data_IF_848683509993
#
_entry.id   IF_848683509993
#
_cell.length_a   1.000
_cell.length_b   1.000
_cell.length_c   1.000
_cell.angle_alpha   90.00
_cell.angle_beta   90.00
_cell.angle_gamma   90.00
#
_symmetry.space_group_name_H-M   'P 1'
#
loop_
_entity.id
_entity.type
_entity.pdbx_description
1 polymer ?
#
# COMPACT_ATOMS: atom_id res chain seq x y z
N UNK A 1 15.35 41.31 -4.22
CA UNK A 1 14.49 41.94 -2.67
C UNK A 1 13.85 40.88 -2.40
N UNK A 2 14.42 40.41 -0.85
CA UNK A 2 13.48 39.08 -0.44
C UNK A 2 12.10 39.80 -0.06
N UNK A 3 11.35 38.07 -0.20
CA UNK A 3 9.84 38.27 -0.33
C UNK A 3 9.37 38.68 1.34
N UNK A 4 10.34 38.52 2.61
CA UNK A 4 9.70 39.44 3.91
C UNK A 4 10.15 40.63 3.87
N UNK A 5 10.66 41.32 2.90
CA UNK A 5 10.72 42.73 3.54
C UNK A 5 9.33 43.11 3.16
N UNK A 6 8.06 42.89 2.53
CA UNK A 6 6.96 43.42 2.01
C UNK A 6 6.27 43.11 2.69
N UNK A 7 6.42 42.23 4.04
CA UNK A 7 5.55 41.85 5.27
C UNK A 7 5.48 42.92 6.46
N UNK A 8 6.20 43.79 6.31
CA UNK A 8 6.71 44.90 7.17
C UNK A 8 6.60 46.34 6.99
N UNK A 9 6.31 46.41 5.59
CA UNK A 9 5.50 47.73 5.23
C UNK A 9 4.55 48.26 6.19
N UNK A 10 4.17 48.29 7.29
CA UNK A 10 3.34 49.09 8.05
C UNK A 10 2.49 50.16 6.99
N UNK A 11 1.31 49.86 6.75
CA UNK A 11 0.70 50.47 5.66
C UNK A 11 0.03 51.13 7.18
N UNK A 12 0.42 52.68 7.35
CA UNK A 12 -0.43 53.34 8.44
C UNK A 12 -2.34 53.98 7.63
N UNK A 13 -2.55 53.42 7.23
CA UNK A 13 -3.92 53.45 6.79
C UNK A 13 -4.57 53.64 8.28
N UNK A 14 -5.31 54.51 8.58
CA UNK A 14 -6.38 54.67 9.66
C UNK A 14 -7.64 54.09 9.35
N UNK A 15 -7.72 52.58 8.61
CA UNK A 15 -8.76 51.98 8.26
C UNK A 15 -9.33 51.42 9.56
N UNK A 16 -10.92 51.85 8.63
CA UNK A 16 -11.56 51.08 9.49
C UNK A 16 -11.58 49.92 10.09
N UNK A 17 -11.86 48.87 11.25
CA UNK A 17 -11.84 47.64 11.50
C UNK A 17 -12.88 47.15 9.95
N UNK A 18 -13.86 48.06 9.89
CA UNK A 18 -14.87 47.07 9.20
C UNK A 18 -14.48 47.59 7.71
N UNK A 19 -13.79 48.07 7.20
CA UNK A 19 -13.19 48.59 5.77
C UNK A 19 -11.73 47.03 6.04
N UNK A 20 -11.12 47.12 6.56
CA UNK A 20 -10.13 45.86 6.80
C UNK A 20 -10.86 44.85 6.57
N UNK A 21 -12.23 44.32 7.37
CA UNK A 21 -12.92 42.68 7.45
C UNK A 21 -13.47 43.20 5.56
N UNK A 22 -13.84 44.08 4.99
CA UNK A 22 -14.53 44.21 3.96
C UNK A 22 -13.60 43.84 3.07
N UNK A 23 -12.56 44.41 3.14
CA UNK A 23 -10.90 44.14 1.99
C UNK A 23 -10.49 42.39 2.07
N UNK A 24 -10.83 41.69 3.45
CA UNK A 24 -10.33 40.48 3.79
C UNK A 24 -10.90 39.66 3.06
N UNK A 25 -12.47 39.61 3.21
CA UNK A 25 -13.16 39.48 2.00
C UNK A 25 -13.48 38.97 1.21
N UNK A 26 -13.23 40.35 0.74
CA UNK A 26 -13.11 40.08 -0.79
C UNK A 26 -11.67 39.18 -1.50
N UNK A 27 -10.74 39.55 -0.61
CA UNK A 27 -9.60 38.83 -0.71
C UNK A 27 -9.61 37.91 -0.80
N UNK A 28 -10.51 36.96 0.41
CA UNK A 28 -10.45 35.57 0.62
C UNK A 28 -11.46 35.18 -1.23
N UNK A 29 -12.90 36.01 -1.15
CA UNK A 29 -13.55 35.67 -2.24
C UNK A 29 -12.64 35.47 -3.97
N UNK A 30 -11.69 36.39 -3.18
CA UNK A 30 -10.66 36.69 -4.81
C UNK A 30 -9.76 35.01 -4.95
N UNK A 31 -9.05 35.04 -4.03
CA UNK A 31 -8.62 33.45 -4.03
C UNK A 31 -9.44 32.40 -4.17
N UNK A 32 -10.61 32.21 -3.87
CA UNK A 32 -11.42 31.05 -4.17
C UNK A 32 -11.85 30.96 -5.77
N UNK A 33 -12.29 32.31 -6.09
CA UNK A 33 -12.31 31.93 -7.11
C UNK A 33 -11.24 32.05 -8.40
N UNK A 34 -10.00 32.13 -8.02
CA UNK A 34 -8.95 31.70 -8.97
C UNK A 34 -8.54 30.40 -8.27
N UNK A 35 -8.99 29.94 -7.29
CA UNK A 35 -8.98 28.73 -6.73
C UNK A 35 -9.80 27.52 -8.10
N UNK A 36 -10.93 27.93 -8.22
CA UNK A 36 -11.96 27.41 -8.86
C UNK A 36 -11.85 27.50 -10.54
N UNK A 37 -11.34 28.91 -10.74
CA UNK A 37 -11.02 28.90 -12.18
C UNK A 37 -9.63 27.95 -12.23
N UNK A 38 -8.53 27.67 -11.75
CA UNK A 38 -7.75 26.68 -11.53
C UNK A 38 -7.64 25.49 -11.66
N UNK A 39 -9.23 25.04 -10.54
CA UNK A 39 -9.38 23.79 -10.56
C UNK A 39 -9.92 22.99 -11.64
N UNK A 40 -10.29 23.77 -12.72
CA UNK A 40 -10.98 22.89 -14.25
C UNK A 40 -9.74 22.60 -14.55
N UNK A 41 -8.87 24.05 -15.03
CA UNK A 41 -6.96 23.17 -15.83
C UNK A 41 -5.99 22.45 -15.06
N UNK A 42 -6.94 21.92 -13.86
CA UNK A 42 -5.97 20.83 -12.93
C UNK A 42 -5.77 19.62 -13.64
N UNK A 43 -4.37 19.79 -14.43
CA UNK A 43 -3.95 18.42 -15.18
C UNK A 43 -3.28 17.82 -14.43
N UNK A 44 -3.18 17.93 -12.88
CA UNK A 44 -2.61 17.42 -11.73
C UNK A 44 -3.68 16.13 -11.21
N UNK A 45 -4.80 16.16 -11.19
CA UNK A 45 -5.81 14.99 -11.17
C UNK A 45 -5.84 14.42 -12.41
N UNK A 46 -5.84 14.57 -13.25
CA UNK A 46 -5.53 13.54 -15.08
C UNK A 46 -3.99 12.64 -14.80
N UNK A 47 -3.05 13.71 -14.35
CA UNK A 47 -1.97 13.06 -14.23
C UNK A 47 -1.76 12.03 -13.10
N UNK A 48 -2.15 12.30 -11.77
CA UNK A 48 -2.66 11.11 -11.03
C UNK A 48 -3.28 9.63 -11.33
N UNK A 49 -4.70 10.06 -11.97
CA UNK A 49 -5.88 9.50 -11.92
C UNK A 49 -4.86 8.87 -13.11
N UNK A 50 -4.11 8.66 -14.51
CA UNK A 50 -3.77 8.67 -15.08
C UNK A 50 -3.56 6.64 -15.15
N UNK A 51 -2.65 6.21 -14.03
CA UNK A 51 -2.75 4.71 -14.03
C UNK A 51 -3.37 4.73 -12.87
N UNK A 52 -4.59 5.17 -12.20
CA UNK A 52 -5.56 4.53 -11.35
C UNK A 52 -6.28 3.21 -11.92
N UNK A 53 -6.20 2.46 -11.63
CA UNK A 53 -7.06 1.01 -12.10
C UNK A 53 -8.16 1.09 -11.48
N UNK A 54 -9.82 1.55 -11.90
CA UNK A 54 -10.91 1.07 -11.44
C UNK A 54 -10.99 -0.31 -10.60
N UNK A 55 -10.87 -0.97 -9.69
CA UNK A 55 -11.25 -1.89 -8.53
C UNK A 55 -12.63 -1.93 -8.35
N UNK A 56 -13.03 -2.79 -8.78
CA UNK A 56 -14.92 -3.06 -8.29
C UNK A 56 -14.74 -4.82 -7.57
N UNK A 57 -15.17 -4.71 -6.45
CA UNK A 57 -15.67 -5.81 -5.87
C UNK A 57 -16.60 -6.35 -5.89
N UNK A 58 -17.15 -7.40 -5.77
CA UNK A 58 -18.74 -8.58 -5.89
C UNK A 58 -18.58 -8.78 -4.29
N UNK A 59 -20.09 -8.32 -3.65
CA UNK A 59 -20.52 -8.90 -2.23
C UNK A 59 -20.18 -9.90 -2.17
N UNK A 60 -19.42 -10.93 -2.57
CA UNK A 60 -19.85 -12.67 -2.01
C UNK A 60 -18.09 -12.83 -2.23
N UNK A 61 -16.99 -12.00 -2.53
CA UNK A 61 -15.54 -12.44 -2.85
C UNK A 61 -15.16 -11.90 -1.21
N UNK A 62 -14.21 -13.06 -0.73
CA UNK A 62 -13.65 -12.80 0.85
C UNK A 62 -11.99 -11.73 0.30
N UNK A 63 -12.24 -11.16 1.52
CA UNK A 63 -10.82 -9.69 1.15
C UNK A 63 -10.20 -9.63 2.45
N UNK A 64 -8.68 -9.59 2.14
CA UNK A 64 -8.03 -8.87 3.46
C UNK A 64 -8.04 -7.51 3.77
N UNK A 65 -8.72 -7.07 4.75
CA UNK A 65 -8.61 -5.41 5.06
C UNK A 65 -6.94 -5.14 6.16
N UNK A 66 -6.92 -3.74 5.37
CA UNK A 66 -5.24 -3.58 6.82
C UNK A 66 -5.87 -2.91 7.66
N UNK A 67 -5.48 -3.80 8.60
CA UNK A 67 -5.18 -2.71 10.14
C UNK A 67 -4.19 -2.22 10.73
N UNK A 68 -4.67 -0.59 11.23
CA UNK A 68 -3.29 -0.31 11.73
C UNK A 68 -3.08 -0.05 13.04
N UNK A 69 -1.86 -0.68 13.17
CA UNK A 69 -1.33 -1.17 14.41
C UNK A 69 -1.35 -0.29 15.87
N UNK A 70 -1.99 -0.26 16.87
CA UNK A 70 -2.23 1.40 17.62
C UNK A 70 -0.51 1.04 17.88
N UNK A 71 0.28 0.16 18.47
CA UNK A 71 1.49 0.30 18.87
C UNK A 71 2.44 0.96 18.14
N UNK A 72 2.77 0.22 16.91
CA UNK A 72 3.72 0.95 15.69
C UNK A 72 2.94 1.44 14.44
N UNK A 73 3.30 2.81 14.53
CA UNK A 73 2.92 3.69 13.29
C UNK A 73 3.19 2.49 11.95
N UNK A 74 4.41 1.74 11.89
CA UNK A 74 4.84 1.38 10.43
C UNK A 74 4.49 -0.04 10.39
N UNK A 75 4.07 -0.35 11.76
CA UNK A 75 3.12 -1.91 11.32
C UNK A 75 1.96 -1.81 10.42
N UNK A 76 1.72 -2.08 8.97
CA UNK A 76 0.66 -2.23 8.64
C UNK A 76 -0.01 -3.64 8.90
N UNK A 77 -0.64 -4.57 9.77
CA UNK A 77 -1.22 -5.52 9.46
C UNK A 77 -2.60 -6.12 8.53
N UNK A 78 -2.62 -7.48 7.82
CA UNK A 78 -3.73 -7.64 6.80
C UNK A 78 -4.29 -8.82 7.57
N UNK A 79 -5.79 -8.27 7.93
CA UNK A 79 -6.66 -9.38 8.54
C UNK A 79 -7.45 -9.98 8.14
N UNK A 80 -7.21 -11.35 8.47
CA UNK A 80 -8.38 -11.73 8.09
C UNK A 80 -9.35 -12.01 6.80
N UNK A 81 -10.04 -12.86 6.39
CA UNK A 81 -10.80 -13.04 5.21
C UNK A 81 -12.23 -12.19 5.96
N UNK A 82 -12.38 -11.34 4.91
CA UNK A 82 -13.72 -10.53 5.54
C UNK A 82 -14.91 -10.52 4.42
N UNK A 83 -15.60 -10.32 4.38
CA UNK A 83 -16.81 -10.39 3.44
C UNK A 83 -17.25 -9.05 3.45
N UNK A 84 -17.26 -8.30 2.02
CA UNK A 84 -17.81 -7.34 1.93
C UNK A 84 -19.46 -7.70 1.25
N UNK A 85 -20.16 -6.72 2.37
CA UNK A 85 -22.07 -6.63 2.70
C UNK A 85 -22.11 -5.75 1.83
N UNK A 86 -21.57 -4.41 1.35
CA UNK A 86 -22.17 -3.62 0.40
C UNK A 86 -21.43 -2.49 0.26
N UNK A 87 -21.59 -2.31 -0.98
CA UNK A 87 -20.68 -0.71 -1.64
C UNK A 87 -21.47 0.62 -1.17
N UNK A 88 -20.60 1.54 -0.94
CA UNK A 88 -21.25 2.90 -0.28
C UNK A 88 -20.94 3.73 -1.42
N UNK A 89 -19.89 3.65 -2.27
CA UNK A 89 -19.11 4.06 -3.27
C UNK A 89 -18.20 3.49 -4.43
N UNK A 90 -17.63 4.20 -4.94
CA UNK A 90 -16.88 3.83 -6.16
C UNK A 90 -15.47 2.97 -5.33
N UNK A 91 -15.49 4.00 -4.34
CA UNK A 91 -14.33 3.70 -3.37
C UNK A 91 -14.33 3.31 -2.23
N UNK A 92 -15.41 3.04 -1.27
CA UNK A 92 -15.50 2.99 -0.33
C UNK A 92 -16.43 1.74 -0.38
N UNK A 93 -16.47 0.38 0.92
CA UNK A 93 -16.63 -0.87 0.97
C UNK A 93 -17.25 -1.09 2.57
N UNK A 94 -18.68 -1.36 2.45
CA UNK A 94 -18.81 -2.13 4.14
C UNK A 94 -17.75 -3.60 4.59
N UNK A 95 -16.80 -3.45 5.07
CA UNK A 95 -16.62 -5.02 4.96
C UNK A 95 -16.62 -5.75 6.51
N UNK A 96 -17.25 -6.73 6.78
CA UNK A 96 -17.54 -7.70 7.98
C UNK A 96 -16.45 -8.72 8.07
N UNK A 97 -15.92 -8.47 9.06
CA UNK A 97 -14.65 -9.89 9.71
C UNK A 97 -15.29 -10.52 10.40
N UNK A 98 -15.34 -11.82 10.65
CA UNK A 98 -15.64 -13.04 11.86
C UNK A 98 -15.46 -12.61 12.98
N UNK A 99 -14.07 -11.88 13.28
CA UNK A 99 -13.64 -11.66 14.43
C UNK A 99 -14.22 -10.23 14.98
N UNK A 100 -14.71 -9.44 14.14
CA UNK A 100 -15.45 -8.03 14.65
C UNK A 100 -16.83 -8.24 14.73
N UNK A 101 -17.26 -8.24 15.76
CA UNK A 101 -18.92 -7.55 15.65
C UNK A 101 -19.21 -6.70 14.78
N UNK A 102 -18.80 -5.68 14.65
CA UNK A 102 -18.83 -4.35 13.81
C UNK A 102 -18.81 -4.48 12.08
N UNK A 103 -19.30 -4.44 11.60
CA UNK A 103 -19.27 -3.97 10.09
C UNK A 103 -17.83 -2.21 10.40
N UNK A 104 -17.02 -2.70 9.10
CA UNK A 104 -15.86 -1.45 9.28
C UNK A 104 -16.10 -1.04 7.19
N UNK A 105 -16.38 0.35 7.58
CA UNK A 105 -15.71 1.14 6.04
C UNK A 105 -14.36 1.14 5.90
N UNK A 106 -14.34 0.46 4.64
CA UNK A 106 -12.45 0.62 4.34
C UNK A 106 -12.63 1.13 2.94
N UNK A 107 -11.80 1.97 2.74
CA UNK A 107 -11.57 2.20 1.15
C UNK A 107 -10.94 1.17 -0.10
N UNK A 108 -11.27 1.02 -1.00
CA UNK A 108 -10.45 0.00 -2.18
C UNK A 108 -9.18 -0.25 -1.99
N UNK A 109 -8.11 0.83 -1.41
CA UNK A 109 -6.63 0.83 -1.56
C UNK A 109 -6.37 -0.36 -0.28
N UNK A 110 -7.39 -0.32 0.85
CA UNK A 110 -7.18 -1.31 2.23
C UNK A 110 -7.56 -2.30 1.80
N UNK A 111 -7.77 -2.46 0.76
CA UNK A 111 -9.01 -4.24 0.69
C UNK A 111 -7.96 -5.09 -0.44
N UNK A 112 -7.89 -6.25 -0.02
CA UNK A 112 -7.00 -6.89 -1.07
C UNK A 112 -7.99 -8.46 -1.40
N UNK A 113 -8.28 -8.87 -2.69
CA UNK A 113 -8.58 -9.88 -2.87
C UNK A 113 -8.09 -10.98 -2.11
N UNK A 114 -9.12 -12.38 -1.01
CA UNK A 114 -8.49 -13.23 -0.19
C UNK A 114 -8.28 -14.51 -0.96
N UNK A 115 -6.89 -15.18 -1.31
CA UNK A 115 -6.61 -16.57 -2.18
C UNK A 115 -6.40 -17.43 -1.10
N UNK A 116 -7.59 -18.37 -1.20
CA UNK A 116 -7.41 -19.24 0.23
C UNK A 116 -6.24 -20.19 -0.50
N UNK A 117 -5.42 -20.42 0.27
CA UNK A 117 -3.82 -21.54 0.03
C UNK A 117 -5.22 -22.56 -0.09
N UNK A 118 -4.89 -23.97 -1.33
CA UNK A 118 -5.21 -25.12 -1.44
C UNK A 118 -4.19 -25.63 -0.39
N UNK A 119 -5.49 -26.38 0.40
CA UNK A 119 -4.96 -27.67 1.45
C UNK A 119 -3.99 -28.56 1.13
N UNK A 120 -3.00 -28.40 0.66
CA UNK A 120 -1.54 -28.97 0.28
C UNK A 120 -0.98 -29.22 1.57
N UNK A 121 -1.73 -29.69 2.82
CA UNK A 121 -1.12 -30.37 4.12
C UNK A 121 -0.04 -30.66 3.74
N UNK A 122 1.35 -29.69 4.41
CA UNK A 122 2.75 -30.24 4.32
C UNK A 122 2.02 -30.36 6.24
N UNK A 123 1.66 -31.85 6.52
CA UNK A 123 1.93 -32.26 7.91
C UNK A 123 3.38 -32.24 8.02
N UNK A 124 3.97 -31.55 8.89
CA UNK A 124 4.98 -31.96 9.81
C UNK A 124 4.88 -32.87 10.30
N UNK A 125 3.91 -34.09 10.75
CA UNK A 125 3.99 -34.88 11.82
C UNK A 125 5.47 -34.75 13.10
N UNK A 126 5.16 -33.93 13.69
CA UNK A 126 6.38 -34.03 14.73
C UNK A 126 5.87 -34.99 15.48
N UNK A 127 5.75 -36.43 15.37
CA UNK A 127 5.90 -37.35 16.18
C UNK A 127 6.91 -37.24 17.27
N UNK A 128 6.60 -37.22 18.44
CA UNK A 128 7.67 -37.26 19.81
C UNK A 128 8.15 -39.05 19.51
N UNK A 129 9.59 -38.94 18.92
CA UNK A 129 10.49 -39.93 18.96
C UNK A 129 9.87 -41.36 20.72
N UNK A 130 9.20 -42.25 19.78
CA UNK A 130 9.94 -43.51 20.54
C UNK A 130 10.65 -44.39 20.14
N UNK A 131 11.64 -44.24 20.61
CA UNK A 131 12.78 -45.48 20.55
C UNK A 131 12.14 -46.92 19.74
N UNK A 132 13.15 -47.18 18.91
CA UNK A 132 13.10 -48.79 18.63
C UNK A 132 12.00 -49.44 17.48
N UNK A 133 12.34 -49.04 16.26
CA UNK A 133 11.95 -50.58 15.47
C UNK A 133 12.41 -50.52 14.42
N UNK A 134 13.65 -50.73 13.45
CA UNK A 134 14.36 -51.18 12.48
C UNK A 134 13.20 -50.81 11.27
N UNK A 135 12.67 -49.76 10.48
CA UNK A 135 11.91 -49.81 9.24
C UNK A 135 12.25 -49.14 8.35
N UNK A 136 13.50 -49.52 7.46
CA UNK A 136 14.00 -49.00 6.40
C UNK A 136 13.79 -48.31 5.86
N UNK A 137 14.22 -46.71 5.76
CA UNK A 137 13.94 -45.53 5.12
C UNK A 137 13.95 -45.87 3.64
N UNK A 138 13.16 -46.07 2.90
CA UNK A 138 13.74 -45.85 1.45
C UNK A 138 14.55 -44.82 0.73
N UNK A 139 15.84 -45.24 0.76
CA UNK A 139 16.94 -44.84 -0.24
C UNK A 139 16.81 -43.61 -1.27
N UNK A 140 16.45 -42.70 -1.15
CA UNK A 140 16.60 -41.74 -1.93
C UNK A 140 17.85 -41.20 -2.09
N UNK A 141 18.35 -41.66 -3.37
CA UNK A 141 19.83 -41.54 -3.77
C UNK A 141 20.11 -40.12 -3.74
N UNK A 142 20.58 -39.59 -2.62
CA UNK A 142 21.18 -38.61 -2.74
C UNK A 142 22.55 -38.21 -3.39
N UNK A 143 22.79 -38.20 -4.99
CA UNK A 143 23.94 -38.10 -5.08
C UNK A 143 24.15 -36.20 -5.07
N UNK A 144 24.94 -36.52 -3.89
CA UNK A 144 25.90 -35.47 -3.34
C UNK A 144 25.47 -34.09 -3.55
N UNK A 145 24.67 -33.57 -3.14
CA UNK A 145 24.44 -32.03 -2.86
C UNK A 145 25.44 -31.03 -3.24
N UNK A 146 26.61 -31.44 -2.61
CA UNK A 146 27.84 -30.48 -2.71
C UNK A 146 28.00 -30.50 -4.46
N UNK A 147 28.22 -31.57 -4.82
CA UNK A 147 27.88 -31.27 -6.46
C UNK A 147 27.12 -30.38 -7.29
N UNK A 148 25.20 -30.45 -6.73
CA UNK A 148 24.89 -29.31 -7.01
C UNK A 148 24.63 -28.19 -6.61
N UNK A 149 25.35 -28.01 -5.43
CA UNK A 149 25.46 -26.53 -5.28
C UNK A 149 26.65 -26.03 -5.80
N UNK A 150 27.73 -26.60 -5.88
CA UNK A 150 28.99 -26.27 -7.14
C UNK A 150 28.35 -25.97 -7.91
N UNK A 151 27.91 -26.64 -8.92
CA UNK A 151 27.71 -26.26 -10.20
C UNK A 151 26.84 -25.02 -10.36
N UNK A 152 25.73 -25.23 -9.46
CA UNK A 152 25.09 -23.59 -9.26
C UNK A 152 25.89 -22.47 -9.27
N UNK A 153 26.80 -22.73 -8.49
CA UNK A 153 27.70 -21.46 -8.13
C UNK A 153 28.65 -21.29 -9.24
N UNK A 154 28.88 -22.22 -10.06
CA UNK A 154 29.84 -22.17 -11.05
C UNK A 154 29.14 -21.21 -12.29
N UNK A 155 27.51 -21.49 -12.60
CA UNK A 155 26.82 -21.03 -13.70
C UNK A 155 26.44 -19.62 -12.91
N UNK A 156 26.82 -19.17 -11.67
CA UNK A 156 26.32 -17.71 -11.71
C UNK A 156 27.94 -17.07 -11.86
N UNK A 157 29.12 -17.51 -11.94
CA UNK A 157 29.91 -17.20 -12.41
C UNK A 157 30.25 -16.67 -13.94
N UNK A 158 29.70 -17.36 -14.84
CA UNK A 158 29.79 -17.03 -16.16
C UNK A 158 28.71 -16.40 -16.51
N UNK A 159 28.44 -15.00 -16.16
CA UNK A 159 28.32 -14.02 -16.62
C UNK A 159 28.94 -13.38 -17.38
N UNK A 160 30.25 -13.81 -18.18
CA UNK A 160 31.68 -12.88 -18.70
C UNK A 160 30.60 -11.44 -19.46
N UNK A 161 29.74 -11.67 -20.08
CA UNK A 161 29.06 -10.67 -20.95
C UNK A 161 28.25 -9.48 -20.27
N UNK A 162 28.19 -8.86 -19.16
CA UNK A 162 28.04 -7.47 -18.82
C UNK A 162 28.68 -6.17 -19.56
N UNK A 163 28.31 -5.60 -20.27
CA UNK A 163 29.37 -4.76 -21.02
C UNK A 163 29.59 -3.36 -19.93
N UNK A 164 30.30 -2.65 -20.26
CA UNK A 164 30.85 -1.50 -19.39
C UNK A 164 29.94 -0.75 -19.28
N UNK A 165 28.90 -1.14 -19.54
CA UNK A 165 27.62 0.33 -19.36
C UNK A 165 26.98 -0.12 -18.03
N UNK A 166 26.70 -1.66 -18.08
CA UNK A 166 26.16 -1.98 -17.00
C UNK A 166 26.73 -1.85 -15.45
N UNK A 167 28.29 -1.40 -15.60
CA UNK A 167 29.06 -1.85 -14.70
C UNK A 167 29.24 -0.25 -13.91
N UNK A 168 28.11 0.98 -14.20
CA UNK A 168 28.00 1.93 -14.21
C UNK A 168 27.03 2.86 -12.50
N UNK A 169 26.04 2.03 -12.89
CA UNK A 169 25.11 2.05 -11.86
C UNK A 169 24.81 1.06 -10.62
N UNK A 170 26.00 0.47 -10.22
CA UNK A 170 26.42 0.12 -8.98
C UNK A 170 26.97 1.06 -7.82
#
# INVERSE_FOLDING_TARGET
MLLYEKLTEEETAESSVVDYVFELINRMKRCQELAILHMEDAKQKQKYDRRTVKRQFQPVELFLGVATSRSNKLSIQWVGPGEIVQQLSETNYVVKFPEKHKAHVYHVNMLKPYQQREENMNLVCINPLKHDEEVAMPSLELENEMSVWSKIISDVQLNSKLSQIQRGQL
#
